data_IF_531675970188
#
_entry.id   IF_531675970188
#
_cell.length_a   1.000
_cell.length_b   1.000
_cell.length_c   1.000
_cell.angle_alpha   90.00
_cell.angle_beta   90.00
_cell.angle_gamma   90.00
#
_symmetry.space_group_name_H-M   'P 1'
#
loop_
_entity.id
_entity.type
_entity.pdbx_description
1 polymer ?
#
# COMPACT_ATOMS: atom_id res chain seq x y z
N UNK A 1 -29.93 10.72 -39.90
CA UNK A 1 -29.65 11.01 -41.33
C UNK A 1 -29.95 10.08 -42.40
N UNK A 2 -30.87 9.62 -42.70
CA UNK A 2 -30.77 8.96 -43.84
C UNK A 2 -30.03 9.34 -44.66
N UNK A 3 -28.97 8.26 -45.01
CA UNK A 3 -28.05 8.04 -46.21
C UNK A 3 -28.13 8.28 -47.75
N UNK A 4 -28.01 9.14 -48.45
CA UNK A 4 -28.12 9.14 -49.83
C UNK A 4 -28.13 8.30 -50.44
N UNK A 5 -28.02 7.10 -50.94
CA UNK A 5 -27.34 6.13 -52.05
C UNK A 5 -26.27 6.77 -52.65
N UNK A 6 -26.33 7.79 -53.03
CA UNK A 6 -24.76 8.54 -53.18
C UNK A 6 -24.22 8.75 -52.25
N UNK A 7 -24.39 9.03 -51.23
CA UNK A 7 -23.48 8.98 -50.32
C UNK A 7 -22.59 7.13 -49.66
N UNK A 8 -23.81 6.80 -49.68
CA UNK A 8 -23.11 5.24 -49.59
C UNK A 8 -22.30 4.48 -50.65
N UNK A 9 -22.44 4.79 -52.03
CA UNK A 9 -21.34 4.68 -53.02
C UNK A 9 -20.49 5.42 -53.07
N UNK A 10 -19.98 6.76 -52.62
CA UNK A 10 -19.04 7.57 -52.40
C UNK A 10 -18.69 6.83 -51.44
N UNK A 11 -18.64 6.34 -50.48
CA UNK A 11 -18.15 5.85 -48.86
C UNK A 11 -16.92 4.40 -49.49
N UNK A 12 -17.99 3.63 -49.82
CA UNK A 12 -17.67 2.38 -50.36
C UNK A 12 -16.76 2.80 -51.49
N UNK A 13 -16.68 3.94 -51.93
CA UNK A 13 -15.23 3.47 -53.10
C UNK A 13 -13.99 4.06 -52.43
N UNK A 14 -14.37 5.08 -51.85
CA UNK A 14 -13.28 5.61 -51.40
C UNK A 14 -12.76 4.25 -50.21
N UNK A 15 -13.10 3.69 -49.01
CA UNK A 15 -13.12 2.58 -48.13
C UNK A 15 -12.20 1.52 -49.44
N UNK A 16 -13.25 0.85 -50.45
CA UNK A 16 -12.33 -0.18 -51.52
C UNK A 16 -10.78 1.09 -52.47
N UNK A 17 -10.60 2.09 -52.18
CA UNK A 17 -9.27 2.53 -52.87
C UNK A 17 -8.69 2.87 -51.53
N UNK A 18 -8.89 3.19 -50.58
CA UNK A 18 -8.33 2.66 -49.52
C UNK A 18 -7.43 1.31 -49.02
N UNK A 19 -8.36 0.32 -49.32
CA UNK A 19 -8.19 -1.05 -49.11
C UNK A 19 -7.02 -1.10 -50.03
N UNK A 20 -7.50 -1.48 -51.32
CA UNK A 20 -6.71 -1.43 -52.40
C UNK A 20 -5.39 -0.78 -52.46
N UNK A 21 -5.11 0.04 -52.03
CA UNK A 21 -3.81 0.81 -51.46
C UNK A 21 -2.80 0.25 -50.83
N UNK A 22 -3.37 0.10 -49.14
CA UNK A 22 -3.36 -0.38 -48.30
C UNK A 22 -2.48 -2.26 -48.42
N UNK A 23 -3.33 -2.82 -49.52
CA UNK A 23 -2.68 -4.01 -49.92
C UNK A 23 -1.29 -4.18 -50.79
N UNK A 24 -2.08 -3.00 -51.45
CA UNK A 24 -0.12 -2.92 -52.46
C UNK A 24 1.22 -1.95 -51.60
N UNK A 25 0.86 -0.78 -51.32
CA UNK A 25 1.79 -0.50 -50.58
C UNK A 25 1.91 -0.77 -48.98
N UNK A 26 0.98 -0.99 -48.51
CA UNK A 26 1.28 -1.69 -47.06
C UNK A 26 0.91 -0.14 -46.12
N UNK A 27 1.05 -0.61 -44.86
CA UNK A 27 1.57 0.43 -43.62
C UNK A 27 2.44 0.77 -43.16
N UNK A 28 3.37 1.71 -42.75
CA UNK A 28 4.79 1.79 -42.25
C UNK A 28 4.39 0.94 -40.55
N UNK A 29 3.40 1.02 -40.18
CA UNK A 29 3.17 0.25 -38.87
C UNK A 29 2.43 -0.95 -38.90
N UNK A 30 3.37 -2.12 -37.68
CA UNK A 30 2.64 -3.34 -37.80
C UNK A 30 2.08 -3.18 -36.44
N UNK A 31 0.61 -2.76 -36.80
CA UNK A 31 -0.55 -3.03 -35.23
C UNK A 31 0.01 -4.76 -34.96
N UNK A 32 -0.40 -5.11 -35.74
CA UNK A 32 -0.10 -6.81 -35.25
C UNK A 32 1.04 -7.12 -34.56
N UNK A 33 2.20 -6.35 -34.73
CA UNK A 33 3.18 -6.97 -33.45
C UNK A 33 3.12 -5.74 -32.50
N UNK A 34 2.67 -4.42 -32.58
CA UNK A 34 2.26 -3.45 -31.49
C UNK A 34 1.36 -4.21 -30.34
N UNK A 35 0.44 -4.97 -30.95
CA UNK A 35 -0.27 -5.26 -30.23
C UNK A 35 -0.08 -6.44 -29.34
N UNK A 36 1.05 -7.37 -29.67
CA UNK A 36 1.68 -8.20 -28.60
C UNK A 36 2.21 -8.06 -27.59
N UNK A 37 3.23 -6.66 -28.06
CA UNK A 37 4.03 -6.10 -27.28
C UNK A 37 3.51 -4.91 -26.43
N UNK A 38 2.22 -4.22 -26.62
CA UNK A 38 2.20 -3.26 -26.24
C UNK A 38 0.85 -3.41 -25.20
N UNK A 39 1.11 -3.38 -23.66
CA UNK A 39 -0.19 -3.59 -22.73
C UNK A 39 0.03 -2.78 -21.67
N UNK A 40 -1.19 -2.56 -20.82
CA UNK A 40 -1.41 -1.55 -19.99
C UNK A 40 -0.67 -1.70 -19.12
N UNK A 41 0.34 -2.73 -18.61
CA UNK A 41 1.08 -3.32 -18.05
C UNK A 41 2.93 -2.78 -18.29
N UNK A 42 2.89 -3.46 -19.89
CA UNK A 42 4.41 -3.11 -20.53
C UNK A 42 4.73 -1.81 -20.87
N UNK A 43 3.55 -0.85 -21.13
CA UNK A 43 4.01 0.65 -21.23
C UNK A 43 4.92 0.80 -20.08
N UNK A 44 5.46 1.98 -20.47
CA UNK A 44 6.44 2.87 -19.68
C UNK A 44 5.59 4.58 -19.80
N UNK A 45 5.34 5.34 -18.55
CA UNK A 45 5.48 6.39 -18.76
C UNK A 45 6.01 7.24 -17.40
N UNK A 46 7.24 8.08 -18.03
CA UNK A 46 7.87 9.22 -17.41
C UNK A 46 7.62 9.80 -16.22
N UNK A 47 7.25 9.51 -15.05
CA UNK A 47 5.78 9.93 -14.45
C UNK A 47 7.24 11.46 -13.49
N UNK A 48 8.21 11.26 -13.56
CA UNK A 48 9.22 12.59 -13.23
C UNK A 48 9.10 13.69 -14.31
N UNK A 49 9.50 13.48 -15.41
CA UNK A 49 8.75 14.33 -16.64
C UNK A 49 7.51 14.46 -16.63
N UNK A 50 6.33 14.02 -16.65
CA UNK A 50 4.91 14.21 -16.26
C UNK A 50 4.85 15.49 -15.40
N UNK A 51 5.51 14.91 -13.85
CA UNK A 51 5.78 15.98 -13.46
C UNK A 51 6.68 17.11 -13.30
N UNK A 52 7.47 17.09 -14.00
CA UNK A 52 8.01 18.74 -14.30
C UNK A 52 7.31 19.20 -15.35
N UNK A 53 6.37 18.66 -16.05
CA UNK A 53 5.91 19.38 -17.49
C UNK A 53 4.47 20.64 -16.48
N UNK A 54 3.68 19.13 -16.01
CA UNK A 54 2.86 19.64 -15.09
C UNK A 54 3.52 20.75 -13.71
N UNK A 55 4.29 21.13 -13.38
CA UNK A 55 5.85 22.39 -12.73
C UNK A 55 5.49 23.33 -13.31
N UNK A 56 5.97 23.34 -14.46
CA UNK A 56 6.28 24.21 -15.47
C UNK A 56 5.27 24.92 -16.16
N UNK A 57 3.94 24.28 -16.48
CA UNK A 57 3.18 24.89 -16.85
C UNK A 57 2.15 25.40 -16.01
N UNK A 58 2.25 24.57 -14.91
CA UNK A 58 1.49 25.24 -13.19
C UNK A 58 0.22 24.37 -13.23
N UNK A 59 -0.27 23.15 -13.71
CA UNK A 59 -1.32 22.00 -13.80
C UNK A 59 -1.36 21.56 -12.86
N UNK A 60 -2.42 21.47 -12.38
CA UNK A 60 -1.96 20.41 -11.43
C UNK A 60 -1.99 18.75 -11.84
N UNK A 61 -1.26 17.82 -11.08
CA UNK A 61 -0.88 16.43 -11.14
C UNK A 61 -1.80 15.23 -11.82
N UNK A 62 -3.00 15.53 -10.66
CA UNK A 62 -4.18 14.80 -10.71
C UNK A 62 -3.94 13.78 -9.90
N UNK A 63 -4.47 12.91 -9.69
CA UNK A 63 -4.33 11.26 -8.49
C UNK A 63 -4.01 10.64 -9.76
N UNK A 64 -4.08 9.10 -9.22
CA UNK A 64 -3.80 7.85 -9.18
C UNK A 64 -5.27 7.39 -10.88
N UNK A 65 -6.29 8.07 -11.39
CA UNK A 65 -7.27 8.38 -11.86
C UNK A 65 -6.46 8.72 -13.35
N UNK A 66 -5.86 9.96 -13.03
CA UNK A 66 -5.59 10.61 -14.06
C UNK A 66 -4.11 9.97 -15.02
N UNK A 67 -3.53 9.46 -14.00
CA UNK A 67 -2.73 8.72 -14.38
C UNK A 67 -3.20 7.72 -15.39
N UNK A 68 -4.00 6.85 -14.95
CA UNK A 68 -4.72 5.77 -15.72
C UNK A 68 -5.27 6.02 -17.12
N UNK A 69 -5.85 7.54 -17.46
CA UNK A 69 -6.48 8.06 -18.47
C UNK A 69 -5.07 8.20 -19.47
N UNK A 70 -4.05 8.53 -18.83
CA UNK A 70 -2.89 9.12 -19.69
C UNK A 70 -1.87 8.18 -20.40
N UNK A 71 -1.96 6.58 -19.05
CA UNK A 71 -1.68 5.20 -19.92
C UNK A 71 -2.18 4.93 -20.80
N UNK A 72 -3.67 4.84 -20.85
CA UNK A 72 -4.43 4.55 -21.98
C UNK A 72 -4.46 5.66 -23.10
N UNK A 73 -4.75 6.92 -23.53
CA UNK A 73 -4.03 7.45 -24.27
C UNK A 73 -3.21 7.42 -24.89
N UNK A 74 -1.64 7.24 -24.04
CA UNK A 74 -0.56 6.37 -24.85
C UNK A 74 -0.85 5.34 -25.06
N UNK A 75 -1.31 4.75 -24.38
CA UNK A 75 -1.54 2.71 -24.73
C UNK A 75 -2.00 3.22 -26.62
N UNK A 76 -3.22 4.05 -26.33
CA UNK A 76 -4.24 4.32 -28.02
C UNK A 76 -3.17 4.99 -28.59
N UNK A 77 -2.06 5.73 -28.92
CA UNK A 77 -1.28 5.98 -29.89
C UNK A 77 -0.60 4.89 -30.45
N UNK A 78 -0.09 4.08 -29.47
CA UNK A 78 0.65 2.91 -29.85
C UNK A 78 0.08 1.89 -30.93
N UNK A 79 -1.17 1.05 -30.29
CA UNK A 79 -1.88 0.40 -31.19
C UNK A 79 -2.68 0.79 -32.19
N UNK A 80 -2.88 2.27 -32.36
CA UNK A 80 -3.94 2.50 -33.50
C UNK A 80 -5.51 2.21 -33.46
N UNK A 81 -5.77 2.07 -31.76
CA UNK A 81 -7.02 1.14 -31.69
C UNK A 81 -7.43 1.90 -29.95
N UNK A 82 -8.65 1.83 -29.89
CA UNK A 82 -8.95 2.72 -28.54
C UNK A 82 -9.82 0.84 -27.72
N UNK A 83 -9.38 -0.14 -28.15
CA UNK A 83 -10.25 -1.79 -27.83
C UNK A 83 -9.87 -2.45 -26.55
N UNK A 84 -8.91 -1.89 -25.57
CA UNK A 84 -8.48 -2.83 -24.14
C UNK A 84 -8.89 -2.61 -23.11
N UNK A 85 -9.93 -1.68 -23.01
CA UNK A 85 -10.59 -1.54 -21.80
C UNK A 85 -12.10 -1.57 -21.81
N UNK A 86 -12.73 -1.44 -20.71
CA UNK A 86 -14.07 -2.09 -20.44
C UNK A 86 -14.95 -1.44 -20.61
N UNK A 87 -16.22 -1.03 -21.42
CA UNK A 87 -16.91 0.07 -22.22
C UNK A 87 -17.51 0.82 -21.29
N UNK A 88 -17.91 0.66 -19.53
CA UNK A 88 -18.26 1.51 -19.04
C UNK A 88 -17.50 2.80 -19.06
N UNK A 89 -16.85 3.04 -19.53
CA UNK A 89 -15.60 4.47 -19.53
C UNK A 89 -15.88 5.44 -20.69
N UNK A 90 -16.69 5.12 -21.86
CA UNK A 90 -16.09 5.39 -23.13
C UNK A 90 -16.29 6.87 -22.57
N UNK A 91 -17.68 7.44 -22.06
CA UNK A 91 -17.85 9.36 -22.03
C UNK A 91 -16.65 9.86 -21.33
N UNK A 92 -16.09 9.15 -20.66
CA UNK A 92 -15.26 9.99 -19.32
C UNK A 92 -14.04 9.81 -20.43
N UNK A 93 -13.83 8.93 -21.41
CA UNK A 93 -12.29 8.63 -22.20
C UNK A 93 -12.55 9.65 -22.96
N UNK A 94 -13.81 10.07 -23.95
CA UNK A 94 -13.82 10.98 -24.69
C UNK A 94 -13.93 12.45 -24.21
N UNK A 95 -14.71 12.42 -23.12
CA UNK A 95 -14.19 13.52 -22.34
C UNK A 95 -12.90 14.24 -22.51
N UNK A 96 -12.37 13.30 -21.57
CA UNK A 96 -10.56 13.29 -21.03
C UNK A 96 -9.70 13.80 -22.86
N UNK A 97 -9.90 13.05 -24.28
CA UNK A 97 -9.40 14.19 -25.43
C UNK A 97 -9.64 15.27 -25.95
N UNK A 98 -11.15 15.72 -25.55
CA UNK A 98 -11.51 16.57 -25.73
C UNK A 98 -10.90 17.80 -24.86
N UNK A 99 -10.29 17.16 -23.65
CA UNK A 99 -9.61 18.54 -22.70
C UNK A 99 -8.15 18.08 -22.18
N UNK A 100 -7.61 17.50 -23.43
CA UNK A 100 -6.37 16.99 -23.29
C UNK A 100 -4.96 18.29 -23.94
N UNK A 101 -4.57 18.88 -22.99
CA UNK A 101 -3.93 19.92 -23.47
C UNK A 101 -3.06 19.97 -25.31
N UNK A 102 -2.70 20.40 -25.88
CA UNK A 102 -2.03 20.19 -26.91
C UNK A 102 -0.65 19.84 -26.61
N UNK A 103 -0.11 20.62 -25.36
CA UNK A 103 1.57 20.05 -24.66
C UNK A 103 1.52 18.84 -24.51
N UNK A 104 0.27 18.31 -23.82
CA UNK A 104 0.10 17.31 -22.69
C UNK A 104 0.35 16.19 -23.61
N UNK A 105 -0.34 16.11 -24.73
CA UNK A 105 -0.42 15.47 -26.65
C UNK A 105 0.51 15.19 -27.09
N UNK A 106 1.36 16.19 -27.10
CA UNK A 106 2.92 16.18 -27.66
C UNK A 106 3.56 15.15 -26.64
N UNK A 107 3.72 15.56 -25.52
CA UNK A 107 4.22 14.18 -24.49
C UNK A 107 4.17 13.33 -24.75
N UNK A 108 2.79 13.07 -24.41
CA UNK A 108 2.32 11.50 -24.83
C UNK A 108 2.34 10.87 -25.82
N UNK A 109 2.83 11.79 -26.80
CA UNK A 109 3.56 10.93 -28.16
C UNK A 109 4.90 11.01 -28.25
N UNK A 110 5.73 11.71 -27.57
CA UNK A 110 7.19 11.36 -27.34
C UNK A 110 7.56 10.64 -26.59
N UNK A 111 6.34 10.39 -25.51
CA UNK A 111 6.58 8.94 -24.69
C UNK A 111 5.90 7.85 -25.45
N UNK A 112 5.25 7.72 -26.58
CA UNK A 112 5.17 6.45 -27.79
C UNK A 112 5.83 6.52 -28.56
N UNK A 113 7.19 7.63 -28.87
CA UNK A 113 8.46 7.19 -29.66
C UNK A 113 9.30 6.44 -28.69
N UNK A 114 9.42 7.07 -27.60
CA UNK A 114 10.31 6.45 -26.15
C UNK A 114 9.91 5.04 -25.72
N UNK A 115 8.95 4.37 -25.79
CA UNK A 115 8.32 3.09 -25.96
C UNK A 115 8.58 2.23 -26.98
N UNK A 116 8.53 2.87 -28.51
CA UNK A 116 8.58 2.24 -29.68
C UNK A 116 10.35 2.02 -29.64
N UNK A 117 10.94 3.17 -29.48
CA UNK A 117 12.73 2.99 -29.43
C UNK A 117 12.97 2.34 -27.99
N UNK A 118 12.46 2.02 -27.07
CA UNK A 118 12.91 0.77 -25.91
C UNK A 118 12.82 -0.34 -26.62
N UNK A 119 11.84 -0.81 -27.42
CA UNK A 119 11.24 -2.01 -28.17
C UNK A 119 11.83 -2.15 -29.26
N UNK A 120 13.19 -1.49 -29.89
CA UNK A 120 14.00 -1.03 -31.43
C UNK A 120 12.88 -1.00 -32.29
N UNK A 121 11.46 -0.40 -32.32
CA UNK A 121 10.96 -0.39 -33.34
C UNK A 121 10.89 0.94 -34.31
N UNK A 122 11.15 0.80 -35.11
CA UNK A 122 11.44 1.78 -36.05
C UNK A 122 10.63 2.47 -37.16
N UNK A 123 9.28 2.87 -36.49
CA UNK A 123 8.18 3.00 -37.09
C UNK A 123 7.77 4.37 -36.34
N UNK A 124 7.20 4.97 -37.29
CA UNK A 124 6.50 6.59 -37.21
C UNK A 124 5.09 5.67 -35.75
N UNK A 125 4.95 7.09 -34.80
CA UNK A 125 4.15 6.64 -33.85
C UNK A 125 2.40 6.91 -34.23
N UNK A 126 2.09 7.31 -34.81
CA UNK A 126 1.31 8.02 -35.92
C UNK A 126 1.23 7.84 -37.43
N UNK A 127 0.87 7.24 -38.54
CA UNK A 127 0.29 7.44 -39.89
C UNK A 127 -1.17 7.26 -40.24
N UNK A 128 -0.99 8.02 -40.92
CA UNK A 128 -2.22 8.42 -41.66
C UNK A 128 -2.25 7.83 -43.56
N UNK A 129 -2.92 7.38 -44.15
CA UNK A 129 -2.58 6.84 -45.65
C UNK A 129 -2.78 8.51 -46.55
N UNK A 130 -1.42 8.59 -46.99
CA UNK A 130 -1.54 10.11 -48.16
C UNK A 130 -3.04 10.29 -48.59
N UNK A 131 -3.93 11.83 -48.69
CA UNK A 131 -4.84 11.65 -48.86
C UNK A 131 -4.77 11.57 -50.86
N UNK A 132 -3.40 11.81 -51.48
CA UNK A 132 -3.66 11.33 -52.99
C UNK A 132 -4.32 9.90 -52.94
N UNK A 133 -4.57 9.23 -52.16
CA UNK A 133 -4.69 7.16 -52.47
C UNK A 133 -6.21 7.33 -52.78
N UNK A 134 -7.14 8.36 -52.69
CA UNK A 134 -8.89 8.72 -52.70
C UNK A 134 -9.13 10.01 -53.57
N UNK A 135 -9.97 9.44 -54.45
CA UNK A 135 -11.08 10.49 -54.86
C UNK A 135 -11.41 11.33 -53.82
N UNK A 136 -11.84 12.54 -53.36
CA UNK A 136 -12.47 13.23 -52.35
C UNK A 136 -13.77 13.88 -52.55
N UNK A 137 -13.97 14.03 -54.01
CA UNK A 137 -14.78 14.63 -54.95
C UNK A 137 -16.36 15.03 -54.17
N UNK A 138 -17.11 13.89 -53.48
CA UNK A 138 -18.17 13.93 -53.27
C UNK A 138 -18.20 13.38 -51.96
N UNK A 139 -17.26 13.45 -51.44
CA UNK A 139 -17.53 13.03 -49.88
C UNK A 139 -18.49 13.70 -48.65
N UNK A 140 -19.38 12.59 -48.20
CA UNK A 140 -20.25 13.47 -47.13
C UNK A 140 -20.02 13.51 -45.72
N UNK A 141 -19.74 15.25 -45.47
CA UNK A 141 -19.57 15.53 -43.87
C UNK A 141 -18.40 16.25 -43.98
N UNK A 142 -18.17 17.15 -42.92
CA UNK A 142 -17.68 18.58 -42.90
C UNK A 142 -15.85 18.53 -43.08
N UNK A 143 -15.30 18.77 -43.75
CA UNK A 143 -13.96 18.88 -44.35
C UNK A 143 -13.45 19.31 -42.80
N UNK A 144 -11.85 19.63 -42.29
CA UNK A 144 -11.36 19.96 -41.38
C UNK A 144 -11.48 21.34 -41.58
N UNK A 145 -11.58 22.26 -42.70
CA UNK A 145 -11.16 23.25 -43.15
C UNK A 145 -12.55 24.09 -43.04
N UNK A 146 -13.43 23.26 -43.42
CA UNK A 146 -15.01 24.21 -42.79
C UNK A 146 -15.27 24.05 -41.38
N UNK A 147 -14.63 22.72 -40.47
CA UNK A 147 -14.77 23.10 -38.76
C UNK A 147 -13.40 24.14 -38.62
N UNK A 148 -12.70 24.35 -39.33
CA UNK A 148 -11.51 26.06 -38.62
C UNK A 148 -12.31 26.84 -39.07
N UNK A 149 -13.08 27.78 -39.96
CA UNK A 149 -13.40 28.45 -40.64
C UNK A 149 -14.93 28.44 -39.59
N UNK A 150 -15.25 27.73 -38.87
CA UNK A 150 -16.73 27.87 -38.17
C UNK A 150 -16.19 28.53 -36.09
N UNK A 151 -17.23 28.71 -35.95
CA UNK A 151 -17.23 28.96 -34.61
C UNK A 151 -16.30 28.14 -33.28
N UNK A 152 -15.72 27.21 -33.89
CA UNK A 152 -15.29 25.97 -32.96
C UNK A 152 -14.39 26.69 -32.15
N UNK A 153 -13.33 27.50 -32.11
CA UNK A 153 -12.18 28.10 -31.29
C UNK A 153 -13.09 28.80 -30.64
N UNK A 154 -14.15 29.48 -30.82
CA UNK A 154 -14.67 30.47 -29.72
C UNK A 154 -15.28 29.30 -28.72
N UNK A 155 -16.39 28.74 -29.37
CA UNK A 155 -16.74 27.30 -28.50
C UNK A 155 -15.79 26.85 -27.58
N UNK A 156 -14.83 26.67 -28.12
CA UNK A 156 -13.52 25.82 -27.14
C UNK A 156 -13.32 26.23 -26.21
N UNK A 157 -13.20 27.85 -26.58
CA UNK A 157 -12.41 29.08 -25.73
C UNK A 157 -13.36 28.78 -24.41
N UNK A 158 -14.80 28.96 -24.48
CA UNK A 158 -16.10 29.04 -23.85
C UNK A 158 -16.09 27.49 -23.00
N UNK A 159 -15.33 26.61 -23.18
CA UNK A 159 -15.73 25.36 -22.74
C UNK A 159 -16.43 24.85 -22.78
N UNK A 160 -17.61 24.88 -23.89
CA UNK A 160 -18.46 24.13 -24.06
C UNK A 160 -18.31 22.31 -24.42
N UNK A 161 -19.21 22.06 -23.90
CA UNK A 161 -18.99 20.61 -24.31
C UNK A 161 -19.26 20.18 -25.31
N UNK A 162 -18.26 19.00 -25.99
CA UNK A 162 -18.10 18.48 -27.31
C UNK A 162 -19.55 17.80 -27.67
N UNK A 163 -20.76 17.67 -27.23
CA UNK A 163 -22.14 17.62 -27.69
C UNK A 163 -22.73 18.53 -27.71
N UNK A 164 -22.43 20.24 -26.89
CA UNK A 164 -23.29 21.09 -26.97
C UNK A 164 -21.98 21.71 -28.79
N UNK A 165 -21.30 21.77 -28.34
CA UNK A 165 -20.22 22.23 -29.63
C UNK A 165 -20.72 21.54 -30.82
N UNK A 166 -20.69 19.92 -31.01
CA UNK A 166 -21.62 19.38 -31.99
C UNK A 166 -22.62 19.88 -32.42
N UNK A 167 -23.70 20.02 -31.47
CA UNK A 167 -24.98 20.46 -32.16
C UNK A 167 -24.96 22.17 -32.77
N UNK A 168 -24.38 22.82 -32.00
CA UNK A 168 -24.37 24.11 -32.49
C UNK A 168 -23.63 24.02 -33.89
N UNK A 169 -22.56 23.49 -34.31
CA UNK A 169 -22.00 23.51 -35.67
C UNK A 169 -22.40 22.76 -36.52
N UNK A 170 -23.93 21.98 -35.92
CA UNK A 170 -24.64 21.11 -36.71
C UNK A 170 -23.85 19.77 -37.19
N UNK A 171 -22.50 19.20 -36.38
CA UNK A 171 -21.83 18.06 -36.63
C UNK A 171 -22.46 17.08 -35.55
N UNK A 172 -21.45 16.16 -35.93
CA UNK A 172 -21.60 14.87 -34.72
C UNK A 172 -20.45 15.23 -33.28
N UNK A 173 -20.66 14.38 -32.09
CA UNK A 173 -19.32 14.54 -31.54
C UNK A 173 -18.10 13.55 -32.20
N UNK A 174 -18.33 12.75 -32.72
CA UNK A 174 -17.20 12.09 -33.33
C UNK A 174 -16.80 13.08 -34.43
N UNK A 175 -17.62 13.63 -35.40
CA UNK A 175 -16.77 14.71 -36.27
C UNK A 175 -15.61 15.38 -35.32
N UNK A 176 -16.34 16.47 -34.45
CA UNK A 176 -15.21 17.36 -33.43
C UNK A 176 -14.01 16.59 -33.08
N UNK A 177 -14.58 15.14 -32.71
CA UNK A 177 -13.05 14.53 -31.57
C UNK A 177 -12.28 14.04 -32.69
N UNK A 178 -12.81 13.78 -33.85
CA UNK A 178 -11.64 13.43 -35.26
C UNK A 178 -11.10 14.52 -35.37
N UNK A 179 -11.89 16.07 -35.72
CA UNK A 179 -10.88 17.39 -35.98
C UNK A 179 -10.16 17.81 -34.56
N UNK A 180 -10.50 17.48 -33.11
CA UNK A 180 -9.40 17.94 -32.22
C UNK A 180 -8.11 16.62 -32.18
N UNK A 181 -8.32 15.56 -32.79
CA UNK A 181 -7.53 14.39 -32.79
C UNK A 181 -6.72 14.99 -34.16
N UNK A 182 -6.79 15.29 -34.98
CA UNK A 182 -6.17 15.92 -36.46
C UNK A 182 -5.46 16.67 -36.20
N UNK A 183 -5.71 18.13 -35.44
CA UNK A 183 -5.26 19.47 -35.29
C UNK A 183 -4.58 20.07 -34.23
N UNK A 184 -4.81 18.96 -33.03
CA UNK A 184 -4.41 18.93 -31.90
C UNK A 184 -5.23 19.97 -30.82
N UNK A 185 -5.80 20.85 -31.66
CA UNK A 185 -7.30 21.72 -31.06
C UNK A 185 -8.36 21.28 -29.93
N UNK A 186 -7.67 21.48 -28.69
CA UNK A 186 -8.28 20.74 -27.74
C UNK A 186 -9.16 22.15 -26.57
N UNK A 187 -10.06 21.91 -25.75
CA UNK A 187 -10.57 22.42 -24.97
C UNK A 187 -9.07 23.01 -23.78
N UNK A 188 -9.47 24.53 -23.43
CA UNK A 188 -8.22 24.61 -22.57
C UNK A 188 -8.24 24.11 -21.56
N UNK A 189 -7.35 23.65 -20.49
CA UNK A 189 -7.46 23.10 -19.11
C UNK A 189 -8.04 24.03 -18.17
N UNK A 190 -8.73 23.68 -17.31
CA UNK A 190 -10.12 23.92 -16.52
C UNK A 190 -9.12 24.88 -15.90
N UNK A 191 -9.45 26.54 -15.52
CA UNK A 191 -8.97 27.51 -14.45
C UNK A 191 -8.77 26.49 -13.34
N UNK A 192 -7.63 27.01 -12.21
CA UNK A 192 -7.70 26.38 -11.31
C UNK A 192 -8.75 26.67 -10.43
N UNK A 193 -9.35 25.35 -9.88
CA UNK A 193 -10.32 26.10 -8.95
C UNK A 193 -10.26 26.25 -7.44
N UNK A 194 -9.10 27.00 -6.77
CA UNK A 194 -8.56 27.51 -6.38
C UNK A 194 -7.08 28.94 -6.67
N UNK A 195 -7.73 29.55 -6.62
CA UNK A 195 -6.29 30.43 -6.64
C UNK A 195 -5.17 30.43 -5.50
N UNK A 196 -4.36 29.48 -5.75
CA UNK A 196 -3.40 28.97 -4.81
C UNK A 196 -2.40 27.56 -5.37
N UNK A 197 -1.28 27.59 -6.14
CA UNK A 197 -0.23 26.52 -6.70
C UNK A 197 0.40 27.25 -7.73
N UNK A 198 -0.05 27.88 -8.22
CA UNK A 198 0.53 28.29 -9.65
C UNK A 198 1.30 29.70 -9.81
N UNK A 199 1.39 30.65 -8.88
CA UNK A 199 2.25 31.90 -8.84
C UNK A 199 2.28 32.00 -7.27
N UNK A 200 3.22 31.19 -7.09
CA UNK A 200 3.73 31.53 -5.59
C UNK A 200 4.85 32.34 -5.44
N UNK A 201 4.13 33.09 -5.03
CA UNK A 201 5.19 34.21 -4.16
C UNK A 201 6.44 33.12 -3.49
N UNK A 202 8.22 33.72 -3.92
CA UNK A 202 9.08 32.71 -3.28
C UNK A 202 8.76 32.40 -1.93
N UNK A 203 9.26 31.44 -1.47
CA UNK A 203 8.68 31.20 -0.07
C UNK A 203 10.02 31.91 0.95
N UNK A 204 9.69 32.32 1.82
CA UNK A 204 10.42 32.94 2.45
C UNK A 204 10.81 32.49 4.03
N UNK A 205 12.43 32.95 4.40
CA UNK A 205 12.07 32.61 5.98
C UNK A 205 12.29 30.51 6.32
N UNK A 206 11.73 29.90 6.68
CA UNK A 206 12.31 28.73 7.27
C UNK A 206 11.45 27.42 6.27
N UNK A 207 10.86 28.18 4.98
CA UNK A 207 10.44 27.35 4.02
C UNK A 207 11.09 27.79 2.79
N UNK A 208 12.13 28.98 2.96
CA UNK A 208 13.37 28.95 1.66
C UNK A 208 14.18 28.12 0.79
N UNK A 209 13.93 27.40 -0.55
CA UNK A 209 14.88 26.40 -0.69
C UNK A 209 16.14 26.56 -0.33
N UNK A 210 17.07 27.28 0.00
CA UNK A 210 18.34 27.61 0.58
C UNK A 210 18.22 27.51 2.06
N UNK A 211 17.64 28.25 2.47
CA UNK A 211 17.71 27.14 3.93
C UNK A 211 17.26 25.87 4.06
N UNK A 212 16.44 25.26 3.58
CA UNK A 212 15.91 23.89 3.59
C UNK A 212 17.07 23.09 3.15
N UNK A 213 17.89 23.29 1.95
CA UNK A 213 19.16 22.91 1.41
C UNK A 213 19.92 22.52 2.82
N UNK A 214 20.29 23.57 2.96
CA UNK A 214 21.51 24.13 4.11
C UNK A 214 21.15 23.45 5.41
N UNK A 215 20.09 23.57 5.95
CA UNK A 215 19.64 22.30 6.91
C UNK A 215 19.43 20.89 6.57
N UNK A 216 19.39 20.17 5.34
CA UNK A 216 19.18 19.31 5.42
C UNK A 216 20.65 18.38 4.98
N UNK A 217 21.53 19.54 4.31
CA UNK A 217 22.73 19.04 4.16
C UNK A 217 23.39 18.88 5.77
N UNK A 218 23.18 19.89 6.58
CA UNK A 218 23.97 20.06 7.70
C UNK A 218 22.94 18.54 8.81
N UNK A 219 22.16 17.79 8.22
CA UNK A 219 21.58 16.64 8.96
C UNK A 219 20.41 17.15 10.04
N UNK A 220 20.11 18.24 10.09
CA UNK A 220 19.30 18.86 11.47
C UNK A 220 17.50 18.70 10.68
N UNK A 221 17.77 18.29 9.88
CA UNK A 221 16.14 18.43 9.13
C UNK A 221 14.95 18.14 9.73
N UNK A 222 14.30 18.62 10.89
CA UNK A 222 13.31 18.35 11.27
C UNK A 222 11.59 18.83 10.85
N UNK A 223 11.13 18.28 9.80
CA UNK A 223 10.07 18.50 9.26
C UNK A 223 8.94 18.96 9.79
N UNK A 224 8.37 18.18 11.48
CA UNK A 224 7.39 18.86 12.28
C UNK A 224 7.58 19.89 13.08
N UNK A 225 9.34 20.16 13.26
CA UNK A 225 9.45 21.46 13.78
C UNK A 225 9.36 22.73 13.25
N UNK A 226 9.90 22.54 11.75
CA UNK A 226 9.89 23.32 10.68
C UNK A 226 8.34 23.99 10.62
N UNK A 227 7.52 23.06 10.80
CA UNK A 227 5.75 23.28 10.36
C UNK A 227 5.62 24.10 11.57
N UNK A 228 5.66 23.50 12.73
CA UNK A 228 5.95 24.29 14.04
C UNK A 228 6.01 25.83 13.85
N UNK A 229 7.16 26.10 13.68
CA UNK A 229 8.08 27.37 13.48
C UNK A 229 7.46 27.91 12.39
N UNK A 230 7.28 27.80 10.99
CA UNK A 230 6.46 28.77 10.23
C UNK A 230 4.94 28.37 10.05
N UNK A 231 4.82 27.80 11.01
CA UNK A 231 3.11 28.32 11.51
C UNK A 231 2.31 27.15 10.50
N UNK A 232 2.92 26.39 9.76
CA UNK A 232 2.19 25.82 8.30
C UNK A 232 1.92 24.40 8.41
N UNK A 233 1.25 23.52 7.81
CA UNK A 233 1.08 22.34 7.72
C UNK A 233 2.67 21.56 7.69
N UNK A 234 2.63 20.21 8.44
CA UNK A 234 3.06 19.22 7.90
C UNK A 234 3.48 18.81 5.93
N UNK A 235 1.93 18.99 5.62
CA UNK A 235 2.17 18.84 3.88
C UNK A 235 2.68 20.13 3.40
N UNK A 236 2.58 21.39 3.75
CA UNK A 236 2.76 22.36 3.20
C UNK A 236 4.36 22.48 3.47
N UNK A 237 5.18 21.78 4.24
CA UNK A 237 6.63 21.13 4.74
C UNK A 237 7.13 20.42 3.40
N UNK A 238 6.11 19.47 3.42
CA UNK A 238 6.77 18.53 2.74
C UNK A 238 6.55 18.74 0.78
N UNK A 239 5.90 19.89 0.70
CA UNK A 239 5.62 20.37 -0.77
C UNK A 239 6.71 21.59 -1.15
N UNK A 240 7.25 22.04 0.25
CA UNK A 240 8.61 23.05 -0.15
C UNK A 240 9.84 22.49 -0.09
N UNK A 241 9.94 21.40 0.38
CA UNK A 241 11.11 20.45 0.37
C UNK A 241 11.23 19.58 -1.29
N UNK A 242 10.09 19.21 -1.71
CA UNK A 242 9.83 18.61 -2.68
C UNK A 242 10.21 19.75 -3.50
N UNK A 243 9.71 21.27 -3.88
CA UNK A 243 10.17 22.04 -4.34
C UNK A 243 11.37 22.36 -4.52
N UNK A 244 12.07 22.11 -3.42
CA UNK A 244 13.58 22.58 -2.90
C UNK A 244 14.71 21.74 -3.81
N UNK A 245 14.10 20.20 -4.41
CA UNK A 245 14.45 19.44 -4.79
C UNK A 245 15.12 18.63 -3.89
N UNK A 246 15.03 18.93 -2.66
CA UNK A 246 15.18 17.74 -1.47
C UNK A 246 14.13 16.29 -1.85
N UNK A 247 14.89 15.22 -1.82
CA UNK A 247 14.08 14.23 -1.56
C UNK A 247 13.01 14.11 -0.29
N UNK A 248 12.19 14.14 0.02
CA UNK A 248 10.77 13.10 1.11
C UNK A 248 11.91 12.12 1.79
N UNK A 249 12.33 12.31 2.94
CA UNK A 249 12.95 11.37 3.59
C UNK A 249 12.47 9.95 3.18
N UNK A 250 13.05 9.05 2.77
CA UNK A 250 12.81 7.53 2.68
C UNK A 250 11.54 7.26 3.04
N UNK A 251 10.57 7.00 3.02
CA UNK A 251 9.06 5.92 3.45
C UNK A 251 9.82 5.13 4.48
N UNK A 252 9.20 4.93 5.81
CA UNK A 252 9.57 4.20 6.53
C UNK A 252 9.72 2.67 5.95
N UNK A 253 10.88 1.71 5.79
CA UNK A 253 10.39 0.72 5.21
C UNK A 253 8.82 -0.29 5.38
N UNK A 254 8.43 -0.97 4.03
CA UNK A 254 7.50 -1.34 4.30
C UNK A 254 7.46 -2.58 5.21
N UNK A 255 6.83 -2.80 5.97
CA UNK A 255 6.71 -3.58 7.93
C UNK A 255 6.41 -5.22 6.96
N UNK A 256 6.75 -5.67 5.97
CA UNK A 256 6.91 -6.75 5.43
C UNK A 256 8.20 -7.40 5.36
N UNK A 257 9.75 -6.38 5.55
CA UNK A 257 10.91 -6.66 5.37
C UNK A 257 11.52 -6.94 6.73
N UNK A 258 10.89 -7.18 8.02
CA UNK A 258 11.07 -7.64 9.13
C UNK A 258 10.75 -8.86 9.64
N UNK A 259 9.52 -9.35 9.52
CA UNK A 259 8.95 -10.49 8.98
C UNK A 259 8.37 -10.68 7.82
N UNK A 260 8.08 -12.26 7.64
CA UNK A 260 7.84 -12.88 6.70
C UNK A 260 6.65 -13.82 7.05
N UNK A 261 5.41 -13.83 6.05
CA UNK A 261 4.48 -14.28 6.52
C UNK A 261 4.65 -15.74 7.61
N UNK A 262 5.70 -17.08 6.68
CA UNK A 262 6.24 -18.23 7.07
C UNK A 262 6.57 -18.11 8.08
N UNK A 263 7.87 -16.87 9.12
CA UNK A 263 8.04 -16.68 10.41
C UNK A 263 6.96 -16.26 10.96
N UNK A 264 6.23 -15.61 10.99
CA UNK A 264 4.79 -15.35 11.71
C UNK A 264 3.53 -16.30 11.51
N UNK A 265 3.38 -17.23 10.66
CA UNK A 265 2.97 -18.58 10.50
C UNK A 265 3.86 -19.42 11.84
N UNK A 266 5.02 -19.60 11.52
CA UNK A 266 5.81 -20.94 12.09
C UNK A 266 5.84 -20.32 14.25
N UNK A 267 5.48 -18.85 14.19
CA UNK A 267 6.02 -18.77 15.45
C UNK A 267 4.71 -18.79 16.38
N UNK A 268 3.33 -18.44 15.37
CA UNK A 268 2.03 -18.46 15.91
C UNK A 268 1.30 -19.69 16.17
N UNK A 269 1.52 -20.31 14.69
CA UNK A 269 0.85 -21.65 14.62
C UNK A 269 1.73 -22.43 15.19
N UNK A 270 2.62 -22.71 14.62
CA UNK A 270 3.23 -23.61 15.64
C UNK A 270 4.52 -23.85 17.24
N UNK A 271 4.73 -22.91 16.80
CA UNK A 271 5.81 -22.40 17.96
C UNK A 271 4.85 -22.33 19.37
N UNK A 272 3.22 -22.07 19.10
CA UNK A 272 2.76 -21.06 20.06
C UNK A 272 2.98 -19.91 21.15
N UNK A 273 3.35 -19.00 20.46
CA UNK A 273 4.12 -18.23 20.81
C UNK A 273 2.71 -17.00 21.22
N UNK A 274 2.88 -16.16 22.20
CA UNK A 274 1.66 -15.18 21.94
C UNK A 274 2.26 -13.93 21.49
N UNK A 275 0.98 -12.81 21.07
CA UNK A 275 1.70 -11.87 20.05
C UNK A 275 2.52 -11.06 21.11
N UNK A 276 2.37 -11.00 22.13
CA UNK A 276 3.22 -10.06 23.11
C UNK A 276 4.68 -10.26 22.73
N UNK A 277 4.97 -11.94 22.68
CA UNK A 277 6.58 -12.22 23.15
C UNK A 277 7.36 -12.02 21.24
N UNK A 278 6.22 -12.40 20.69
CA UNK A 278 6.50 -12.20 19.10
C UNK A 278 6.76 -10.89 18.72
N UNK A 279 6.08 -9.96 19.34
CA UNK A 279 6.01 -8.38 18.85
C UNK A 279 7.92 -8.10 20.00
N UNK A 280 7.71 -8.51 21.05
CA UNK A 280 9.13 -8.47 21.70
C UNK A 280 10.39 -8.92 20.77
N UNK A 281 10.26 -10.25 20.52
CA UNK A 281 11.24 -11.07 19.55
C UNK A 281 12.08 -10.38 18.28
N UNK A 282 10.80 -9.87 17.36
CA UNK A 282 10.96 -8.88 16.02
C UNK A 282 11.39 -7.52 16.40
N UNK A 283 11.08 -6.88 17.53
CA UNK A 283 11.34 -5.54 17.79
C UNK A 283 9.91 -4.81 17.25
N UNK A 284 9.06 -5.38 17.35
CA UNK A 284 7.83 -4.73 16.56
C UNK A 284 6.61 -4.89 17.28
N UNK A 285 5.75 -3.69 17.35
CA UNK A 285 4.86 -3.07 18.03
C UNK A 285 3.21 -4.14 17.95
N UNK A 286 2.88 -4.54 18.98
CA UNK A 286 1.54 -5.17 18.97
C UNK A 286 0.55 -4.96 17.75
N UNK A 287 0.17 -3.73 17.96
CA UNK A 287 -0.82 -3.20 16.94
C UNK A 287 -0.53 -3.12 15.24
N UNK A 288 1.01 -3.30 15.05
CA UNK A 288 1.57 -3.61 13.51
C UNK A 288 1.31 -5.20 13.72
N UNK A 289 2.00 -5.86 14.45
CA UNK A 289 1.56 -6.95 14.09
C UNK A 289 -0.03 -7.79 14.01
N UNK A 290 -1.07 -7.49 14.22
CA UNK A 290 -2.31 -7.59 14.12
C UNK A 290 -3.06 -7.23 12.78
N UNK A 291 -2.09 -5.92 12.34
CA UNK A 291 -2.36 -5.65 10.94
C UNK A 291 -1.78 -6.54 9.80
N UNK A 292 -0.64 -7.43 10.25
CA UNK A 292 0.07 -8.14 9.35
C UNK A 292 -1.09 -9.33 9.58
N UNK A 293 -1.29 -10.05 10.73
CA UNK A 293 -2.33 -10.94 10.93
C UNK A 293 -3.08 -11.35 9.82
N UNK A 294 -3.72 -9.95 10.24
CA UNK A 294 -4.90 -9.60 8.93
C UNK A 294 -5.11 -9.60 7.81
N UNK A 295 -3.80 -9.15 7.28
CA UNK A 295 -3.84 -9.01 6.30
C UNK A 295 -2.99 -10.20 5.21
N UNK A 296 -2.25 -10.97 6.21
CA UNK A 296 -2.29 -12.35 5.66
C UNK A 296 -3.19 -13.42 5.88
N UNK A 297 -4.36 -13.18 6.23
CA UNK A 297 -5.00 -14.49 6.96
C UNK A 297 -5.45 -15.23 7.31
N UNK A 298 -4.26 -14.91 8.72
CA UNK A 298 -4.14 -15.64 9.70
C UNK A 298 -4.69 -15.27 10.91
N UNK A 299 -5.63 -16.75 11.76
CA UNK A 299 -6.80 -16.88 12.12
C UNK A 299 -5.81 -16.54 14.06
N UNK A 300 -6.09 -15.43 14.45
CA UNK A 300 -5.95 -15.09 15.41
C UNK A 300 -6.83 -15.46 16.66
N UNK A 301 -5.79 -16.14 17.44
CA UNK A 301 -6.78 -16.90 18.18
C UNK A 301 -7.57 -16.23 19.35
N UNK A 302 -8.69 -16.79 20.23
CA UNK A 302 -9.36 -15.97 21.14
C UNK A 302 -9.30 -15.38 22.23
N UNK A 303 -7.81 -16.40 22.68
CA UNK A 303 -7.12 -16.50 24.32
C UNK A 303 -5.66 -16.51 23.83
N UNK A 304 -5.20 -16.04 23.44
CA UNK A 304 -3.53 -15.27 22.77
C UNK A 304 -2.58 -14.94 24.04
N UNK A 305 -3.37 -14.65 24.94
CA UNK A 305 -2.51 -13.76 26.10
C UNK A 305 -1.57 -15.25 26.50
N UNK A 306 -1.67 -16.39 26.86
CA UNK A 306 -0.66 -17.47 27.14
C UNK A 306 0.33 -17.63 26.24
N UNK A 307 1.65 -17.45 26.70
CA UNK A 307 2.54 -18.12 25.86
C UNK A 307 3.50 -19.66 26.19
N UNK A 308 3.57 -20.32 25.21
CA UNK A 308 3.98 -21.33 25.83
C UNK A 308 5.53 -21.01 25.75
N UNK A 309 6.24 -20.64 27.31
CA UNK A 309 7.16 -20.50 27.98
C UNK A 309 8.21 -21.36 27.48
N UNK A 310 8.07 -22.24 27.23
CA UNK A 310 9.38 -23.12 26.95
C UNK A 310 9.91 -23.17 24.79
N UNK A 311 8.65 -22.03 24.64
CA UNK A 311 9.09 -22.07 23.26
C UNK A 311 10.04 -20.27 23.01
N UNK A 312 10.25 -20.04 23.77
CA UNK A 312 11.77 -18.91 23.93
C UNK A 312 13.01 -19.78 24.70
N UNK A 313 12.92 -20.66 24.81
CA UNK A 313 14.33 -21.36 25.43
C UNK A 313 15.15 -21.14 23.89
N UNK A 314 16.46 -21.18 23.74
CA UNK A 314 17.24 -21.71 23.19
C UNK A 314 17.36 -23.37 22.81
N UNK A 315 17.46 -23.82 21.70
CA UNK A 315 17.18 -24.77 20.67
C UNK A 315 15.56 -25.44 20.57
N UNK A 316 14.97 -24.79 21.32
CA UNK A 316 13.39 -25.21 21.22
C UNK A 316 13.22 -26.40 21.47
N UNK A 317 12.69 -27.22 22.81
CA UNK A 317 12.85 -28.37 22.86
C UNK A 317 12.14 -29.38 22.08
N UNK A 318 12.10 -30.34 21.99
CA UNK A 318 10.74 -31.25 21.61
C UNK A 318 9.91 -31.56 22.80
N UNK A 319 8.93 -31.19 22.86
CA UNK A 319 7.93 -31.00 23.62
C UNK A 319 7.25 -32.34 23.55
N UNK A 320 6.89 -33.23 24.31
CA UNK A 320 5.94 -34.29 24.40
C UNK A 320 4.59 -33.80 24.39
N UNK A 321 3.73 -34.31 24.06
CA UNK A 321 2.01 -34.47 23.32
C UNK A 321 1.52 -33.62 24.56
N UNK A 322 1.64 -34.03 25.81
CA UNK A 322 1.13 -34.31 27.18
C UNK A 322 1.61 -32.18 27.75
N UNK A 323 2.78 -32.29 27.56
CA UNK A 323 3.67 -30.82 27.90
C UNK A 323 3.57 -29.92 27.14
N UNK A 324 3.12 -30.33 25.59
CA UNK A 324 2.89 -29.00 24.71
C UNK A 324 1.63 -28.70 25.05
N UNK A 325 0.71 -29.58 25.37
CA UNK A 325 -1.00 -29.18 25.75
C UNK A 325 -0.85 -28.69 27.45
N UNK A 326 0.32 -28.90 28.45
CA UNK A 326 0.29 -28.25 29.13
C UNK A 326 0.97 -26.65 29.48
N UNK A 327 1.75 -26.57 28.58
CA UNK A 327 2.40 -25.22 27.93
C UNK A 327 1.30 -23.98 27.56
N UNK A 328 0.30 -24.74 27.28
CA UNK A 328 -0.86 -23.64 27.11
C UNK A 328 -1.59 -23.62 28.25
N UNK A 329 -1.48 -23.80 29.65
CA UNK A 329 -2.34 -23.80 30.61
C UNK A 329 -1.45 -22.05 31.46
N UNK A 330 -2.65 -21.31 31.45
CA UNK A 330 -2.24 -20.15 32.16
C UNK A 330 -1.74 -20.84 33.20
N UNK A 331 -0.22 -19.62 33.21
CA UNK A 331 0.96 -20.00 34.69
C UNK A 331 1.88 -21.44 34.86
N UNK A 332 1.26 -21.60 33.47
CA UNK A 332 1.85 -23.43 33.49
C UNK A 332 3.44 -23.37 33.66
N UNK A 333 4.78 -22.61 34.36
CA UNK A 333 5.52 -22.99 34.88
C UNK A 333 5.66 -23.15 36.34
N UNK A 334 4.70 -22.02 37.02
CA UNK A 334 4.50 -22.38 38.20
C UNK A 334 3.61 -23.57 38.99
N UNK A 335 3.09 -23.89 38.03
CA UNK A 335 1.71 -25.02 38.70
C UNK A 335 3.23 -26.40 38.44
N UNK A 336 3.68 -26.52 37.19
CA UNK A 336 4.71 -27.49 37.00
C UNK A 336 5.48 -27.70 38.06
N UNK A 337 6.00 -26.05 38.40
CA UNK A 337 7.15 -26.60 39.74
C UNK A 337 6.18 -27.11 40.62
N UNK A 338 5.33 -26.99 40.75
CA UNK A 338 4.32 -27.31 42.37
C UNK A 338 4.41 -29.20 42.19
N UNK A 339 4.25 -29.29 40.28
CA UNK A 339 4.29 -30.90 40.35
C UNK A 339 4.66 -31.78 40.64
N UNK A 340 5.99 -31.11 40.19
CA UNK A 340 7.42 -31.87 40.92
C UNK A 340 7.43 -32.30 42.54
N UNK A 341 7.34 -31.17 42.91
CA UNK A 341 7.30 -31.35 44.42
C UNK A 341 5.82 -32.16 45.06
N UNK A 342 5.11 -32.43 44.38
CA UNK A 342 3.36 -33.29 44.96
C UNK A 342 4.17 -34.94 45.60
N UNK A 343 4.90 -35.38 44.78
CA UNK A 343 5.29 -36.96 45.21
C UNK A 343 6.06 -37.06 46.57
N UNK A 344 5.73 -37.94 47.22
CA UNK A 344 6.00 -38.35 48.82
C UNK A 344 5.48 -37.43 49.93
N UNK A 345 5.00 -36.81 49.41
CA UNK A 345 3.86 -35.41 50.59
C UNK A 345 2.86 -36.39 50.88
N UNK A 346 2.21 -36.29 52.26
CA UNK A 346 1.38 -37.04 52.63
C UNK A 346 0.05 -37.16 52.80
N UNK A 347 -0.24 -35.64 51.78
CA UNK A 347 -1.70 -35.58 51.03
C UNK A 347 -1.81 -34.05 50.36
N UNK A 348 -2.70 -34.16 49.59
CA UNK A 348 -2.81 -33.00 49.10
C UNK A 348 -2.74 -31.66 50.32
N UNK A 349 -3.51 -31.50 51.37
CA UNK A 349 -3.48 -30.86 52.64
C UNK A 349 -1.90 -30.44 52.76
N UNK A 350 -1.33 -31.03 53.15
CA UNK A 350 -0.09 -31.43 53.18
C UNK A 350 1.15 -30.71 52.39
N UNK A 351 0.82 -31.12 50.80
CA UNK A 351 1.61 -30.42 50.09
C UNK A 351 1.05 -28.92 49.99
N UNK A 352 -0.36 -28.26 49.76
CA UNK A 352 -0.78 -27.43 49.82
C UNK A 352 0.08 -26.19 51.09
N UNK A 353 0.48 -26.69 52.48
CA UNK A 353 1.06 -25.89 52.87
C UNK A 353 2.19 -25.71 53.54
N UNK A 354 3.15 -27.07 52.52
CA UNK A 354 4.45 -26.87 52.52
C UNK A 354 5.03 -25.92 50.98
N UNK A 355 3.77 -25.90 50.58
CA UNK A 355 4.06 -25.16 48.94
C UNK A 355 3.19 -23.46 49.41
N UNK A 356 3.10 -23.36 50.56
CA UNK A 356 2.58 -21.66 50.83
C UNK A 356 1.35 -20.91 49.66
N UNK A 357 0.33 -22.50 49.33
CA UNK A 357 -0.87 -22.44 48.79
C UNK A 357 -2.28 -22.86 49.81
N UNK A 358 -3.70 -22.27 49.17
CA UNK A 358 -4.96 -22.55 49.45
C UNK A 358 -4.74 -24.45 49.39
N UNK A 359 -5.52 -25.66 49.61
CA UNK A 359 -5.32 -26.93 49.37
C UNK A 359 -6.41 -26.69 48.10
N UNK A 360 -7.25 -25.72 48.10
CA UNK A 360 -8.68 -26.03 46.87
C UNK A 360 -8.02 -25.65 45.87
N UNK A 361 -6.65 -24.17 45.83
CA UNK A 361 -6.74 -23.80 44.63
C UNK A 361 -5.20 -24.83 43.93
N UNK A 362 -4.63 -25.70 45.01
CA UNK A 362 -3.64 -26.71 44.30
C UNK A 362 -4.22 -28.04 43.47
N UNK A 363 -5.61 -28.42 44.21
CA UNK A 363 -5.96 -29.50 44.19
C UNK A 363 -6.89 -28.85 42.51
N UNK A 364 -7.13 -27.52 42.36
CA UNK A 364 -7.77 -27.22 41.04
C UNK A 364 -6.72 -27.30 39.84
N UNK A 365 -5.53 -26.85 40.53
CA UNK A 365 -4.51 -26.32 39.46
C UNK A 365 -4.04 -27.79 39.39
N UNK A 366 -3.96 -29.10 39.75
CA UNK A 366 -3.76 -30.12 39.63
C UNK A 366 -4.61 -30.85 38.34
N UNK A 367 -6.16 -30.49 38.40
CA UNK A 367 -7.00 -30.68 37.84
C UNK A 367 -6.89 -30.46 36.68
N UNK A 368 -7.14 -29.19 36.21
CA UNK A 368 -6.15 -28.71 35.24
C UNK A 368 -5.07 -28.86 34.44
N UNK A 369 -3.79 -29.38 35.14
CA UNK A 369 -3.06 -30.22 34.57
C UNK A 369 -3.49 -31.38 34.04
N UNK A 370 -3.73 -32.27 34.56
CA UNK A 370 -4.48 -33.55 34.19
C UNK A 370 -5.54 -33.51 32.87
N UNK A 371 -6.21 -32.26 32.74
CA UNK A 371 -7.15 -32.24 31.74
C UNK A 371 -6.48 -32.05 30.46
N UNK A 372 -5.24 -31.10 31.15
CA UNK A 372 -4.96 -30.46 29.84
C UNK A 372 -4.00 -31.87 29.30
N UNK A 373 -3.35 -32.98 29.79
CA UNK A 373 -2.59 -33.90 29.83
C UNK A 373 -3.70 -35.07 29.15
N UNK A 374 -4.76 -35.00 29.23
CA UNK A 374 -5.69 -35.81 28.88
C UNK A 374 -5.14 -37.19 29.89
N UNK A 375 -4.28 -37.39 31.02
CA UNK A 375 -4.16 -38.04 31.73
C UNK A 375 -4.00 -37.55 33.38
N UNK A 376 -3.98 -39.31 34.06
CA UNK A 376 -3.87 -39.01 35.56
C UNK A 376 -2.55 -38.49 35.89
N UNK A 377 -1.83 -37.66 36.21
CA UNK A 377 -0.67 -37.41 36.82
C UNK A 377 -0.24 -38.03 38.26
N UNK A 378 -1.01 -37.88 39.31
CA UNK A 378 -0.71 -38.19 40.58
C UNK A 378 -1.72 -39.10 41.18
N UNK A 379 -1.32 -40.36 41.72
CA UNK A 379 -1.84 -40.97 42.25
C UNK A 379 -2.38 -40.89 43.81
N UNK A 380 -4.03 -40.68 44.03
CA UNK A 380 -3.81 -40.13 45.60
C UNK A 380 -3.97 -41.66 46.64
N UNK A 381 -2.78 -42.13 46.34
CA UNK A 381 -2.56 -42.84 47.38
C UNK A 381 -1.70 -42.12 49.08
N UNK A 382 -1.50 -42.25 50.40
CA UNK A 382 -0.54 -41.74 51.37
C UNK A 382 0.39 -42.66 51.22
N UNK A 383 1.51 -41.96 50.97
CA UNK A 383 1.78 -41.03 50.33
C UNK A 383 1.53 -41.02 49.06
N UNK A 384 1.71 -39.71 48.32
CA UNK A 384 1.12 -39.31 47.34
C UNK A 384 2.24 -39.72 46.26
N UNK A 385 1.75 -40.31 45.53
CA UNK A 385 2.76 -41.39 44.30
C UNK A 385 2.38 -40.89 42.98
N UNK A 386 3.54 -40.59 42.20
CA UNK A 386 3.27 -40.27 40.36
C UNK A 386 2.57 -41.34 39.68
N UNK A 387 2.12 -41.26 38.56
CA UNK A 387 1.48 -42.67 37.58
C UNK A 387 2.65 -42.55 36.55
N UNK A 388 2.90 -44.04 35.95
CA UNK A 388 3.93 -44.22 35.59
C UNK A 388 4.03 -43.00 34.38
N UNK A 389 2.57 -41.89 33.65
CA UNK A 389 2.88 -41.27 33.31
C UNK A 389 3.21 -40.02 33.44
N UNK A 390 2.66 -39.58 35.16
CA UNK A 390 2.68 -38.85 35.71
C UNK A 390 4.83 -38.91 36.09
N UNK A 391 5.35 -39.90 36.54
CA UNK A 391 7.18 -39.57 36.37
C UNK A 391 7.69 -39.27 34.85
N UNK A 392 7.18 -39.98 33.94
CA UNK A 392 7.44 -38.92 32.14
C UNK A 392 7.68 -37.95 32.50
N UNK A 393 6.02 -37.10 32.70
CA UNK A 393 5.96 -35.93 32.23
C UNK A 393 6.89 -34.97 33.56
N UNK A 394 6.76 -35.16 34.96
CA UNK A 394 7.61 -34.68 35.98
C UNK A 394 9.36 -34.44 35.09
N UNK A 395 9.93 -35.67 34.74
CA UNK A 395 10.82 -35.62 34.63
C UNK A 395 11.23 -34.45 33.38
N UNK A 396 10.24 -34.29 32.27
CA UNK A 396 10.34 -33.77 31.34
C UNK A 396 10.23 -32.02 32.04
N UNK A 397 9.21 -31.91 32.92
CA UNK A 397 9.17 -30.45 33.85
C UNK A 397 10.60 -30.28 34.51
N UNK A 398 10.99 -31.39 34.84
CA UNK A 398 12.29 -30.95 35.73
C UNK A 398 13.43 -30.40 34.79
N UNK A 399 14.03 -30.91 33.46
CA UNK A 399 14.82 -30.81 32.47
C UNK A 399 14.44 -29.16 32.20
N UNK A 400 12.70 -29.32 31.62
CA UNK A 400 12.54 -27.97 31.18
C UNK A 400 12.73 -26.87 32.01
N UNK A 401 12.22 -26.91 33.38
CA UNK A 401 12.31 -26.23 34.03
C UNK A 401 14.24 -25.87 34.64
N UNK A 402 14.98 -26.36 34.55
CA UNK A 402 16.30 -26.40 34.55
C UNK A 402 16.58 -25.25 33.93
N UNK A 403 16.28 -25.66 32.24
CA UNK A 403 16.64 -24.98 31.24
C UNK A 403 16.23 -22.96 31.38
N UNK A 404 14.92 -23.54 31.70
CA UNK A 404 14.75 -21.94 32.08
C UNK A 404 15.08 -20.73 33.19
N UNK A 405 15.40 -21.79 34.07
CA UNK A 405 16.15 -21.01 35.28
C UNK A 405 18.05 -20.82 34.97
N UNK A 406 18.22 -21.70 33.55
CA UNK A 406 19.44 -21.16 33.35
C UNK A 406 19.24 -20.32 32.18
N UNK A 407 18.47 -19.74 32.07
CA UNK A 407 18.16 -18.39 30.20
C UNK A 407 17.52 -17.88 31.25
N UNK A 408 17.00 -17.28 32.52
CA UNK A 408 16.63 -16.23 33.15
C UNK A 408 17.85 -15.79 33.94
N UNK A 409 18.98 -14.96 33.33
CA UNK A 409 19.49 -14.24 33.96
C UNK A 409 19.49 -13.66 35.45
N UNK A 410 19.81 -13.91 36.49
CA UNK A 410 19.66 -13.37 37.67
C UNK A 410 20.24 -12.04 38.37
N UNK A 411 18.83 -11.13 37.66
CA UNK A 411 19.26 -9.61 37.83
C UNK A 411 18.33 -9.21 39.57
N UNK A 412 19.00 -9.57 40.33
CA UNK A 412 19.81 -8.51 41.44
C UNK A 412 19.62 -8.78 42.43
N UNK A 413 21.01 -8.41 43.23
CA UNK A 413 21.65 -8.49 44.61
C UNK A 413 20.90 -7.40 45.30
N UNK A 414 20.41 -7.98 46.61
CA UNK A 414 19.55 -7.19 47.64
C UNK A 414 19.94 -6.08 47.92
N UNK A 415 19.17 -5.12 47.81
CA UNK A 415 19.01 -3.98 48.49
C UNK A 415 19.44 -3.83 50.12
N UNK A 416 20.70 -3.12 50.64
CA UNK A 416 20.81 -3.03 51.55
C UNK A 416 20.29 -2.42 52.74
N UNK A 417 19.68 -2.30 53.59
CA UNK A 417 19.03 -1.40 54.69
C UNK A 417 19.91 -0.34 55.07
N UNK A 418 18.83 1.01 54.36
CA UNK A 418 19.54 2.13 55.10
C UNK A 418 18.29 3.06 55.38
N UNK A 419 18.11 3.24 56.76
CA UNK A 419 17.77 4.46 57.57
C UNK A 419 16.21 4.71 57.13
N UNK A 420 15.28 4.71 57.29
CA UNK A 420 14.06 5.32 58.96
C UNK A 420 13.98 6.90 58.30
N UNK A 421 13.21 7.28 58.59
CA UNK A 421 12.10 8.47 58.10
C UNK A 421 11.89 9.76 58.85
N UNK A 422 11.61 10.68 58.32
CA UNK A 422 11.20 11.86 58.76
C UNK A 422 9.67 13.07 58.61
N UNK A 423 9.03 13.14 59.26
CA UNK A 423 7.88 12.55 59.40
C UNK A 423 6.83 13.76 58.56
N UNK A 424 5.71 13.77 58.94
CA UNK A 424 4.37 14.57 58.14
C UNK A 424 4.15 15.48 59.16
N UNK A 425 4.23 17.02 58.63
CA UNK A 425 3.54 18.15 59.23
C UNK A 425 2.35 18.90 59.05
N UNK A 426 1.58 18.10 59.53
CA UNK A 426 -0.01 18.72 59.43
C UNK A 426 -0.28 20.54 59.37
N UNK A 427 -1.22 21.28 58.71
CA UNK A 427 -1.97 22.44 58.96
C UNK A 427 -1.48 23.27 58.97
N UNK A 428 -1.25 24.79 57.95
CA UNK A 428 -2.63 25.90 58.38
C UNK A 428 -2.89 26.15 57.20
N UNK A 429 -4.24 26.62 57.28
CA UNK A 429 -5.06 27.62 56.78
C UNK A 429 -4.79 29.31 57.51
N UNK A 430 -4.33 30.16 56.76
CA UNK A 430 -4.77 31.78 56.88
C UNK A 430 -5.15 32.58 55.87
N UNK A 431 -6.04 32.98 55.88
CA UNK A 431 -6.31 34.20 55.08
C UNK A 431 -5.21 35.04 54.80
N UNK A 432 -5.22 36.12 53.56
CA UNK A 432 -5.40 37.24 52.88
C UNK A 432 -5.40 37.86 51.94
N UNK A 433 -6.21 38.58 51.55
CA UNK A 433 -6.10 39.17 50.21
C UNK A 433 -6.62 38.69 48.99
#
# INVERSE_FOLDING_TARGET
MIASPEHETAIASCLTQLASHLDDEGSPIDYGRRRHLFTSESITLNLDEYTQLCRQQGWARGGTGRIHMLRWMLLSFLLGTHADLPPKTIHARDQFRYQVPPLMRAFLQEQAATNLAAHRIDEPVLWEPPTAWCDWTDWPGATPEQIADSDFDTLIADRTPAEETAAALGLTTEHIRLYCDATGTTQPPPPPTTPGLGRRRPRRGMLDPGFLRTTHSSGTLNQSLIARSADCSLSTVQNALEEAGIPATPRPEPLSLRITREELEQAYLHRRLSIPDIAEQFGLDRHRLNLLAKKWGIEIRPNSTTSNPFALLPDAPALSEPMAAISNVRNCVERLRRLVRLPGQRNLCAAARSLGTLPATLTHQLHALEKAAGVQLIERTSPLAATHAGTALIHEAEHLLSLLDAATPSSRPAPSPTTSPTPKAQAERVDAS
#
